data_IF_670485716845
#
_entry.id   IF_670485716845
#
_cell.length_a   1.000
_cell.length_b   1.000
_cell.length_c   1.000
_cell.angle_alpha   90.00
_cell.angle_beta   90.00
_cell.angle_gamma   90.00
#
_symmetry.space_group_name_H-M   'P 1'
#
loop_
_entity.id
_entity.type
_entity.pdbx_description
1 polymer ?
#
# COMPACT_ATOMS: atom_id res chain seq x y z
N UNK A 1 -20.03 11.75 16.10
CA UNK A 1 -20.00 12.15 14.65
C UNK A 1 -19.07 11.93 13.67
N UNK A 2 -19.16 11.11 12.96
CA UNK A 2 -18.53 10.41 11.96
C UNK A 2 -18.25 10.97 10.98
N UNK A 3 -18.58 12.18 10.64
CA UNK A 3 -18.33 12.87 8.97
C UNK A 3 -17.02 13.32 8.32
N UNK A 4 -15.64 13.16 8.96
CA UNK A 4 -14.65 13.27 8.49
C UNK A 4 -13.88 12.21 8.10
N UNK A 5 -14.21 11.18 8.08
CA UNK A 5 -13.07 10.04 7.71
C UNK A 5 -14.05 10.02 6.05
N UNK A 6 -15.50 9.72 5.74
CA UNK A 6 -16.20 10.14 4.40
C UNK A 6 -15.59 10.77 3.77
N UNK A 7 -15.38 11.62 3.84
CA UNK A 7 -15.04 13.03 2.76
C UNK A 7 -13.79 12.92 2.61
N UNK A 8 -12.72 12.50 3.19
CA UNK A 8 -11.68 12.13 2.92
C UNK A 8 -11.62 10.83 1.86
N UNK A 9 -12.33 9.89 2.20
CA UNK A 9 -12.56 8.64 1.04
C UNK A 9 -13.18 8.95 0.01
N UNK A 10 -14.15 9.99 -0.32
CA UNK A 10 -14.73 10.45 -1.04
C UNK A 10 -13.67 11.57 -2.25
N UNK A 11 -12.90 11.80 -1.55
CA UNK A 11 -12.47 13.01 -2.00
C UNK A 11 -10.74 11.33 -2.95
N UNK A 12 -10.55 10.71 -1.68
CA UNK A 12 -10.06 9.60 -2.71
C UNK A 12 -10.42 9.34 -3.68
N UNK A 13 -11.21 8.69 -3.34
CA UNK A 13 -12.09 8.30 -4.54
C UNK A 13 -12.08 9.00 -5.84
N UNK A 14 -12.64 10.34 -5.64
CA UNK A 14 -12.64 11.42 -6.61
C UNK A 14 -11.39 11.33 -7.21
N UNK A 15 -10.18 11.52 -6.56
CA UNK A 15 -9.17 11.76 -7.22
C UNK A 15 -8.67 10.53 -8.11
N UNK A 16 -9.15 9.36 -7.65
CA UNK A 16 -9.13 7.60 -8.53
C UNK A 16 -9.79 7.62 -9.52
N UNK A 17 -11.15 8.63 -9.69
CA UNK A 17 -12.15 8.70 -10.90
C UNK A 17 -11.76 9.84 -11.78
N UNK A 18 -10.52 10.69 -11.52
CA UNK A 18 -10.22 12.24 -12.18
C UNK A 18 -9.41 11.70 -12.92
N UNK A 19 -8.27 10.90 -12.44
CA UNK A 19 -7.26 10.14 -12.65
C UNK A 19 -7.15 9.57 -14.18
N UNK A 20 -7.99 9.88 -15.14
CA UNK A 20 -7.88 9.09 -16.25
C UNK A 20 -6.43 8.13 -16.74
N UNK A 21 -7.17 7.30 -16.99
CA UNK A 21 -6.55 5.58 -16.76
C UNK A 21 -4.98 5.95 -17.00
N UNK A 22 -4.09 4.92 -15.97
CA UNK A 22 -3.09 4.06 -16.31
C UNK A 22 -2.16 4.24 -15.05
N UNK A 23 -2.10 3.68 -14.20
CA UNK A 23 -1.52 3.25 -12.97
C UNK A 23 -0.92 4.74 -11.94
N UNK A 24 -1.59 4.78 -11.15
CA UNK A 24 -1.54 6.36 -10.25
C UNK A 24 0.11 5.48 -9.71
N UNK A 25 1.16 5.62 -10.33
CA UNK A 25 2.45 5.13 -10.47
C UNK A 25 3.54 6.86 -9.44
N UNK A 26 3.63 6.71 -8.64
CA UNK A 26 4.01 7.81 -7.67
C UNK A 26 3.42 7.55 -6.35
N UNK A 27 4.20 8.60 -5.57
CA UNK A 27 4.05 8.73 -4.01
C UNK A 27 2.63 9.09 -3.92
N UNK A 28 2.04 9.87 -4.62
CA UNK A 28 -0.01 10.07 -4.66
C UNK A 28 -0.29 8.83 -4.35
N UNK A 29 -0.49 8.04 -4.85
CA UNK A 29 -0.98 6.54 -4.96
C UNK A 29 -0.61 6.05 -3.72
N UNK A 30 0.26 5.94 -3.28
CA UNK A 30 0.46 5.23 -2.16
C UNK A 30 -0.49 6.25 -0.97
N UNK A 31 -0.47 7.33 -0.84
CA UNK A 31 -1.17 7.80 -0.19
C UNK A 31 -2.78 7.45 0.18
N UNK A 32 -3.38 7.79 -1.32
CA UNK A 32 -4.40 7.46 -1.05
C UNK A 32 -4.72 5.66 -0.88
N UNK A 33 -3.93 4.86 -0.92
CA UNK A 33 -4.29 3.01 -0.39
C UNK A 33 -3.74 3.34 0.83
N UNK A 34 -3.15 4.00 1.36
CA UNK A 34 -2.66 4.71 2.89
C UNK A 34 -4.18 4.59 3.52
N UNK A 35 -4.80 5.48 2.98
CA UNK A 35 -5.99 5.76 3.39
C UNK A 35 -6.98 5.38 3.33
N UNK A 36 -7.59 4.44 2.33
CA UNK A 36 -8.45 3.41 2.36
C UNK A 36 -8.06 2.53 3.07
N UNK A 37 -7.18 2.05 3.74
CA UNK A 37 -6.47 0.87 4.43
C UNK A 37 -6.96 1.21 5.66
N UNK A 38 -7.42 2.43 5.93
CA UNK A 38 -7.75 3.36 7.83
C UNK A 38 -9.58 2.80 7.86
N UNK A 39 -9.78 2.64 6.30
CA UNK A 39 -11.47 2.29 6.64
C UNK A 39 -11.64 1.02 6.01
N UNK A 40 -11.18 0.36 5.17
CA UNK A 40 -11.23 -1.34 4.98
C UNK A 40 -9.95 -1.73 4.80
N UNK A 41 -9.24 -2.40 6.12
CA UNK A 41 -8.42 -2.60 5.64
C UNK A 41 -8.14 -3.82 5.33
N UNK A 42 -9.20 -4.93 5.31
CA UNK A 42 -9.37 -6.29 4.40
C UNK A 42 -9.51 -6.07 2.99
N UNK A 43 -9.60 -5.09 2.62
CA UNK A 43 -10.16 -4.55 1.59
C UNK A 43 -9.03 -4.43 0.40
N UNK A 44 -8.01 -3.29 0.96
CA UNK A 44 -7.15 -2.49 0.34
C UNK A 44 -5.93 -2.99 0.99
N UNK A 45 -5.59 -4.14 2.27
CA UNK A 45 -4.68 -3.82 2.79
C UNK A 45 -3.49 -5.13 1.77
N UNK A 46 -4.19 -5.74 1.60
CA UNK A 46 -3.38 -6.93 0.13
C UNK A 46 -2.86 -6.05 -0.99
N UNK A 47 -3.60 -5.03 -1.13
CA UNK A 47 -2.96 -3.94 -2.75
C UNK A 47 -2.15 -3.25 -2.56
N UNK A 48 -2.10 -2.27 -0.99
CA UNK A 48 -1.30 -1.30 -0.57
C UNK A 48 0.14 -2.32 0.01
N UNK A 49 0.36 -3.77 0.25
CA UNK A 49 1.44 -4.00 0.72
C UNK A 49 1.80 -4.61 -0.83
N UNK A 50 1.40 -4.80 -1.86
CA UNK A 50 1.66 -4.70 -3.44
C UNK A 50 2.47 -3.69 -3.59
N UNK A 51 1.54 -2.61 -3.68
CA UNK A 51 2.25 -1.65 -4.32
C UNK A 51 3.67 -0.69 -3.48
N UNK A 52 3.60 -1.23 -2.36
CA UNK A 52 4.54 -0.39 -1.35
C UNK A 52 5.81 -0.85 -2.10
N UNK A 53 5.46 -2.47 -1.80
CA UNK A 53 6.41 -3.81 -2.79
C UNK A 53 7.30 -3.11 -4.13
N UNK A 54 5.90 -3.23 -4.88
CA UNK A 54 6.59 -2.37 -6.11
C UNK A 54 6.81 -0.74 -6.09
N UNK A 55 6.75 -0.03 -5.36
CA UNK A 55 7.65 0.83 -4.98
C UNK A 55 8.96 1.01 -4.46
N UNK A 56 9.37 -0.01 -3.78
CA UNK A 56 10.38 0.32 -3.20
C UNK A 56 11.57 -1.01 -4.40
N UNK A 57 10.79 -1.56 -5.43
CA UNK A 57 11.39 -2.03 -6.35
C UNK A 57 11.69 -0.48 -7.44
N UNK A 58 11.88 0.30 -7.59
CA UNK A 58 11.57 1.60 -8.47
C UNK A 58 12.57 1.88 -8.68
N UNK A 59 13.59 2.46 -9.29
CA UNK A 59 14.97 2.62 -10.05
C UNK A 59 14.94 3.90 -9.02
N UNK A 60 13.73 4.81 -9.07
CA UNK A 60 14.21 6.12 -8.18
C UNK A 60 14.47 5.52 -6.62
N UNK A 61 14.70 4.66 -6.56
CA UNK A 61 14.80 4.39 -4.62
C UNK A 61 16.10 3.58 -4.35
N UNK A 62 17.13 3.34 -6.12
CA UNK A 62 17.83 2.57 -5.82
C UNK A 62 18.72 3.39 -4.89
N UNK A 63 18.81 4.81 -4.95
CA UNK A 63 19.88 5.46 -4.24
C UNK A 63 19.90 5.63 -3.05
N UNK A 64 18.51 5.43 -2.58
CA UNK A 64 17.75 5.71 -1.39
C UNK A 64 17.84 4.14 -0.48
N UNK A 65 18.37 3.71 0.27
CA UNK A 65 18.25 2.18 0.58
C UNK A 65 17.26 2.19 1.77
N UNK A 66 17.81 3.97 2.49
CA UNK A 66 16.72 3.63 3.61
C UNK A 66 15.33 3.81 3.17
N UNK A 67 15.00 4.64 1.98
CA UNK A 67 13.69 5.03 1.92
C UNK A 67 12.94 3.32 1.82
N UNK A 68 13.74 2.78 1.05
CA UNK A 68 13.52 1.47 0.40
C UNK A 68 13.22 0.93 1.50
N UNK A 69 13.97 0.93 2.22
CA UNK A 69 13.24 -0.51 3.09
C UNK A 69 12.43 0.27 4.50
N UNK A 70 12.48 1.33 4.29
CA UNK A 70 11.00 1.74 5.22
C UNK A 70 9.62 1.42 4.19
N UNK A 71 9.28 1.41 3.11
CA UNK A 71 8.51 1.31 2.42
C UNK A 71 8.16 -0.37 2.41
N UNK A 72 9.40 -0.99 2.60
CA UNK A 72 9.29 -2.00 2.81
C UNK A 72 8.74 -2.80 4.14
N UNK A 73 9.52 -2.78 5.50
CA UNK A 73 8.50 -2.49 6.35
C UNK A 73 7.27 -2.28 6.74
N UNK A 74 6.74 -1.03 5.90
CA UNK A 74 5.51 -0.86 6.27
C UNK A 74 4.19 -2.18 5.40
N UNK A 75 5.45 -2.19 3.92
CA UNK A 75 4.51 -3.38 3.32
C UNK A 75 4.08 -4.57 4.56
N UNK A 76 5.22 -5.19 5.22
CA UNK A 76 5.49 -6.08 5.83
C UNK A 76 4.13 -5.74 6.95
N UNK A 77 4.29 -5.18 7.59
CA UNK A 77 3.03 -4.45 8.81
C UNK A 77 2.27 -4.38 8.32
N UNK A 78 1.52 -4.12 6.97
CA UNK A 78 0.45 -4.36 6.74
C UNK A 78 -0.20 -5.62 6.02
N UNK A 79 0.79 -6.13 5.43
CA UNK A 79 0.49 -7.77 5.20
C UNK A 79 0.36 -8.62 6.63
N UNK A 80 0.71 -7.92 7.93
CA UNK A 80 0.85 -8.62 9.23
C UNK A 80 -0.26 -8.37 9.46
N UNK A 81 -1.06 -7.29 9.56
CA UNK A 81 -2.60 -6.67 9.85
C UNK A 81 -3.54 -7.48 9.75
N UNK A 82 -3.24 -7.81 8.15
CA UNK A 82 -4.52 -8.50 7.33
C UNK A 82 -5.43 -9.80 8.31
N UNK A 83 -6.26 -9.83 7.88
CA UNK A 83 -6.61 -11.27 8.57
C UNK A 83 -6.06 -12.44 8.06
N UNK A 84 -5.95 -13.59 8.97
CA UNK A 84 -5.57 -14.89 8.84
C UNK A 84 -6.20 -15.82 7.95
N UNK A 85 -7.20 -14.94 7.48
CA UNK A 85 -8.77 -15.96 7.06
C UNK A 85 -8.43 -15.01 5.38
N UNK A 86 -7.86 -14.25 5.10
CA UNK A 86 -7.47 -13.32 3.88
C UNK A 86 -6.16 -14.42 3.23
N UNK A 87 -6.78 -14.47 1.57
CA UNK A 87 -6.39 -15.73 1.05
C UNK A 87 -5.27 -14.88 0.07
N UNK A 88 -5.14 -13.80 -0.05
CA UNK A 88 -3.93 -13.06 -0.26
C UNK A 88 -2.74 -12.90 0.52
N UNK A 89 -2.99 -12.62 2.03
CA UNK A 89 -2.10 -12.67 3.24
C UNK A 89 -0.71 -13.17 3.29
N UNK A 90 -0.59 -14.55 3.25
CA UNK A 90 0.90 -15.27 2.74
C UNK A 90 1.27 -14.95 1.28
N UNK A 91 0.49 -14.56 0.54
CA UNK A 91 1.35 -14.15 -1.01
C UNK A 91 2.10 -13.09 -0.70
N UNK A 92 1.71 -11.54 -0.44
CA UNK A 92 1.57 -10.32 -0.15
C UNK A 92 2.99 -10.04 0.94
N UNK A 93 2.57 -10.88 1.74
CA UNK A 93 3.78 -10.90 3.14
C UNK A 93 4.85 -12.03 2.67
N UNK A 94 4.79 -12.44 2.21
CA UNK A 94 6.29 -13.55 1.46
C UNK A 94 6.89 -12.65 0.36
N UNK A 95 5.73 -12.05 -0.63
CA UNK A 95 6.75 -11.31 -1.73
C UNK A 95 7.57 -9.69 -0.65
N UNK A 96 7.06 -9.73 0.50
CA UNK A 96 7.14 -8.51 0.89
C UNK A 96 8.72 -8.61 1.92
N UNK A 97 8.90 -9.71 2.60
CA UNK A 97 9.72 -10.39 3.28
C UNK A 97 10.82 -10.80 2.03
N UNK A 98 10.51 -11.06 1.03
CA UNK A 98 11.69 -11.47 0.14
C UNK A 98 12.53 -10.59 -0.44
N UNK A 99 11.71 -8.99 -0.52
CA UNK A 99 11.73 -7.97 -0.96
C UNK A 99 12.90 -7.19 0.04
N UNK A 100 12.15 -7.18 1.09
CA UNK A 100 13.07 -6.93 2.24
C UNK A 100 14.61 -7.70 2.18
N UNK A 101 14.46 -9.04 1.84
CA UNK A 101 16.19 -9.34 2.64
C UNK A 101 15.91 -10.36 3.25
N UNK A 102 14.34 -10.47 3.96
CA UNK A 102 14.62 -11.20 5.20
C UNK A 102 14.45 -12.91 4.80
N UNK A 103 14.19 -13.28 3.91
CA UNK A 103 14.50 -14.63 3.95
C UNK A 103 16.11 -15.50 2.70
#
# INVERSE_FOLDING_TARGET
>A
MNGVNQDAVLRARMMLLSTDRRVLRGPNALSVYRLLTTVAPEVYGSKLAYVLVEAAGSPALRELPQARRALLDEAVAVAEALEPRNPFRAKVLARALTARGAV
#
